data_IF_486703984197
#
_entry.id   IF_486703984197
#
_cell.length_a   1.000
_cell.length_b   1.000
_cell.length_c   1.000
_cell.angle_alpha   90.00
_cell.angle_beta   90.00
_cell.angle_gamma   90.00
#
_symmetry.space_group_name_H-M   'P 1'
#
loop_
_entity.id
_entity.type
_entity.pdbx_description
1 polymer ?
#
# COMPACT_ATOMS: atom_id res chain seq x y z
N UNK A 1 2.92 8.41 3.96
CA UNK A 1 4.10 9.18 3.57
C UNK A 1 4.63 10.06 5.21
N UNK A 2 4.14 10.20 6.38
CA UNK A 2 4.92 10.36 7.16
C UNK A 2 6.79 10.25 7.25
N UNK A 3 6.75 8.34 6.95
CA UNK A 3 7.98 7.88 7.07
C UNK A 3 8.43 8.46 6.16
N UNK A 4 8.45 8.94 4.64
CA UNK A 4 8.93 9.67 3.33
C UNK A 4 9.40 11.33 4.35
N UNK A 5 8.10 11.52 4.61
CA UNK A 5 8.53 13.41 5.42
C UNK A 5 9.63 13.66 6.46
N UNK A 6 9.46 12.75 7.21
CA UNK A 6 10.61 12.78 8.60
C UNK A 6 11.96 12.62 7.87
N UNK A 7 12.20 12.03 6.68
CA UNK A 7 12.99 11.89 6.30
C UNK A 7 14.32 13.18 5.30
N UNK A 8 12.76 14.20 4.87
CA UNK A 8 13.35 15.15 4.59
C UNK A 8 14.32 16.31 5.30
N UNK A 9 15.15 17.49 4.46
CA UNK A 9 15.81 18.37 5.67
C UNK A 9 14.59 18.90 6.38
N UNK A 10 14.97 18.82 7.96
CA UNK A 10 14.22 19.25 9.03
C UNK A 10 13.82 21.31 8.80
N UNK A 11 14.88 21.53 8.62
CA UNK A 11 15.04 23.21 8.85
C UNK A 11 14.16 23.96 6.69
N UNK A 12 13.80 22.57 5.85
CA UNK A 12 13.49 22.79 4.56
C UNK A 12 11.54 22.35 4.48
N UNK A 13 10.98 21.98 5.54
CA UNK A 13 9.89 21.23 5.46
C UNK A 13 9.25 21.77 6.59
N UNK A 14 7.58 22.41 6.29
CA UNK A 14 7.20 22.46 7.89
C UNK A 14 5.27 21.67 7.38
N UNK A 15 5.01 20.47 7.99
CA UNK A 15 4.13 20.12 8.18
C UNK A 15 2.45 20.80 8.34
N UNK A 16 1.69 21.07 7.80
CA UNK A 16 0.46 21.50 8.05
C UNK A 16 -0.50 20.67 8.07
N UNK A 17 -1.38 20.42 8.89
CA UNK A 17 -2.01 19.35 9.28
C UNK A 17 -3.43 19.70 10.16
N UNK A 18 -4.38 18.76 10.14
CA UNK A 18 -5.16 18.93 11.02
C UNK A 18 -4.94 18.23 12.21
N UNK A 19 -5.64 18.48 13.72
CA UNK A 19 -5.64 17.99 14.99
C UNK A 19 -5.96 16.75 15.43
N UNK A 20 -5.57 16.09 16.31
CA UNK A 20 -5.85 14.54 16.45
C UNK A 20 -5.60 14.63 17.79
N UNK A 21 -6.38 13.27 18.99
CA UNK A 21 -6.63 13.92 20.24
C UNK A 21 -5.13 13.41 20.73
N UNK A 22 -4.18 12.40 20.08
CA UNK A 22 -2.96 12.14 20.33
C UNK A 22 -1.61 13.54 19.87
N UNK A 23 -1.90 14.26 18.90
CA UNK A 23 -1.24 14.95 18.60
C UNK A 23 0.02 15.38 19.50
N UNK A 24 -0.50 16.12 20.39
CA UNK A 24 0.48 16.88 21.55
C UNK A 24 1.84 15.78 21.53
N UNK A 25 1.42 14.59 22.34
CA UNK A 25 2.36 13.45 21.99
C UNK A 25 3.53 13.32 21.14
N UNK A 26 2.72 13.07 19.87
CA UNK A 26 3.22 13.05 18.20
C UNK A 26 3.78 13.98 18.09
N UNK A 27 3.73 15.02 18.28
CA UNK A 27 4.52 16.26 17.62
C UNK A 27 5.76 16.70 18.21
N UNK A 28 5.75 15.99 19.84
CA UNK A 28 6.54 16.43 20.77
C UNK A 28 7.70 15.63 20.23
N UNK A 29 7.83 14.41 19.53
CA UNK A 29 9.07 13.34 19.45
C UNK A 29 8.97 13.63 18.05
N UNK A 30 8.71 14.62 17.26
CA UNK A 30 9.25 14.79 15.78
C UNK A 30 9.99 15.93 15.74
N UNK A 31 10.98 15.87 14.57
CA UNK A 31 12.23 17.14 14.29
C UNK A 31 11.76 18.04 13.90
N UNK A 32 10.69 17.55 12.92
CA UNK A 32 9.87 18.63 11.67
C UNK A 32 8.85 19.44 12.56
N UNK A 33 9.11 20.82 11.85
CA UNK A 33 7.68 21.91 12.76
C UNK A 33 6.36 21.49 11.83
N UNK A 34 5.39 20.82 13.13
CA UNK A 34 4.22 21.01 12.49
C UNK A 34 2.87 21.32 13.15
N UNK A 35 2.50 21.87 12.11
CA UNK A 35 1.70 23.50 12.61
C UNK A 35 0.06 22.64 12.36
N UNK A 36 -0.52 22.38 13.46
CA UNK A 36 -1.78 22.41 13.53
C UNK A 36 -2.97 23.57 13.36
N UNK A 37 -3.75 22.82 12.34
CA UNK A 37 -5.09 23.41 11.82
C UNK A 37 -6.12 23.54 13.53
N UNK A 38 -6.92 24.57 13.13
CA UNK A 38 -8.34 24.53 14.19
C UNK A 38 -9.30 23.60 14.09
N UNK A 39 -9.68 23.66 12.41
CA UNK A 39 -10.47 22.61 11.91
C UNK A 39 -9.34 21.59 12.09
N UNK A 40 -11.07 20.04 12.12
CA UNK A 40 -10.79 18.86 12.08
C UNK A 40 -10.49 18.28 10.99
N UNK A 41 -11.05 19.18 9.58
CA UNK A 41 -10.64 18.61 8.17
C UNK A 41 -10.61 19.98 7.70
N UNK A 42 -9.75 19.53 6.78
CA UNK A 42 -8.91 20.76 6.18
C UNK A 42 -9.75 20.91 4.30
N UNK A 43 -10.98 21.06 4.57
CA UNK A 43 -12.23 21.54 3.28
C UNK A 43 -11.44 22.98 2.77
N UNK A 44 -11.67 23.22 1.04
CA UNK A 44 -11.50 23.85 0.79
C UNK A 44 -12.14 25.61 0.54
N UNK A 45 -11.73 25.77 1.99
CA UNK A 45 -12.27 27.00 1.98
C UNK A 45 -11.88 28.63 2.35
N UNK A 46 -12.49 29.70 2.00
CA UNK A 46 -11.34 30.81 1.92
C UNK A 46 -10.75 31.34 3.65
N UNK A 47 -11.45 30.76 4.54
CA UNK A 47 -10.92 30.17 5.68
C UNK A 47 -9.33 29.39 6.18
N UNK A 48 -9.69 28.09 5.25
CA UNK A 48 -8.52 27.21 5.35
C UNK A 48 -7.50 27.59 4.32
N UNK A 49 -7.74 28.64 3.32
CA UNK A 49 -7.12 29.64 2.31
C UNK A 49 -5.78 30.62 2.79
N UNK A 50 -6.79 31.34 3.33
CA UNK A 50 -5.91 32.73 4.28
C UNK A 50 -5.17 31.56 5.97
N UNK A 51 -5.49 30.76 6.14
CA UNK A 51 -4.62 29.92 7.10
C UNK A 51 -3.11 29.54 6.64
N UNK A 52 -3.31 28.28 5.28
CA UNK A 52 -2.16 27.82 4.76
C UNK A 52 -1.25 29.40 3.93
N UNK A 53 -2.40 30.57 3.65
CA UNK A 53 -1.67 31.80 3.35
C UNK A 53 -0.86 32.59 4.65
N UNK A 54 -1.13 32.64 5.67
CA UNK A 54 -0.40 32.59 6.88
C UNK A 54 1.25 31.84 6.95
N UNK A 55 0.69 30.76 7.20
CA UNK A 55 1.49 29.64 7.37
C UNK A 55 2.79 29.90 6.19
N UNK A 56 2.36 30.00 5.17
CA UNK A 56 3.57 30.30 4.11
C UNK A 56 4.32 31.49 4.08
N UNK A 57 3.15 32.18 4.71
CA UNK A 57 4.10 33.57 4.88
C UNK A 57 5.14 33.71 6.56
N UNK A 58 4.66 33.04 7.28
CA UNK A 58 5.79 33.09 8.33
C UNK A 58 6.23 32.80 8.35
N UNK A 59 6.64 30.78 7.65
CA UNK A 59 7.16 30.38 7.13
C UNK A 59 8.28 30.11 6.26
N UNK A 60 8.30 31.45 5.18
CA UNK A 60 9.03 31.74 3.81
C UNK A 60 8.54 30.32 2.82
N UNK A 61 7.38 30.09 2.89
CA UNK A 61 7.17 28.45 2.59
C UNK A 61 7.26 29.20 0.51
N UNK A 62 7.63 28.56 -0.34
CA UNK A 62 7.98 28.92 -1.95
C UNK A 62 6.92 27.84 -2.65
N UNK A 63 7.03 26.56 -1.73
CA UNK A 63 6.35 25.47 -2.80
C UNK A 63 5.30 24.74 -1.64
N UNK A 64 4.40 24.42 -1.86
CA UNK A 64 3.59 23.61 -1.25
C UNK A 64 2.70 22.50 -1.78
N UNK A 65 2.71 21.32 -1.11
CA UNK A 65 2.04 19.75 -1.51
C UNK A 65 0.98 19.35 -0.77
N UNK A 66 0.02 19.28 -1.64
CA UNK A 66 -1.14 18.69 -1.10
C UNK A 66 -1.49 17.54 -1.24
N UNK A 67 -1.82 16.91 0.05
CA UNK A 67 -1.88 15.44 0.54
C UNK A 67 -3.19 15.20 1.09
N UNK A 68 -4.60 14.67 0.77
CA UNK A 68 -4.42 14.79 -0.77
C UNK A 68 -4.77 15.09 -1.91
N UNK A 69 -4.67 15.14 -3.15
CA UNK A 69 -4.57 15.94 -4.24
C UNK A 69 -6.64 16.83 -4.09
N UNK A 70 -7.16 16.12 -3.84
CA UNK A 70 -8.35 16.14 -3.63
C UNK A 70 -9.13 16.01 -2.14
N UNK A 71 -10.01 17.10 -1.17
CA UNK A 71 -10.24 17.71 -1.44
C UNK A 71 -9.37 19.49 -1.09
N UNK A 72 -8.80 19.12 -0.11
CA UNK A 72 -7.78 20.04 -0.03
C UNK A 72 -6.88 21.03 -1.50
N UNK A 73 -6.20 20.35 -2.31
CA UNK A 73 -5.70 21.13 -3.60
C UNK A 73 -6.55 21.57 -4.43
N UNK A 74 -8.37 21.44 -4.14
CA UNK A 74 -8.64 22.71 -4.97
C UNK A 74 -8.54 24.20 -4.76
N UNK A 75 -7.58 24.44 -3.45
CA UNK A 75 -7.30 25.90 -3.36
C UNK A 75 -5.85 26.07 -4.10
N UNK A 76 -5.27 24.88 -4.37
CA UNK A 76 -3.64 25.31 -5.61
C UNK A 76 -3.95 26.24 -6.56
N UNK A 77 -4.78 25.85 -7.56
CA UNK A 77 -5.09 27.03 -8.59
C UNK A 77 -5.43 28.50 -7.86
N UNK A 78 -5.91 28.67 -6.28
CA UNK A 78 -6.67 29.93 -6.31
C UNK A 78 -5.57 30.78 -5.30
N UNK A 79 -4.16 29.65 -5.22
CA UNK A 79 -3.30 30.35 -4.18
C UNK A 79 -2.41 30.48 -5.10
N UNK A 80 -1.47 31.83 -4.66
CA UNK A 80 -0.70 32.06 -5.68
C UNK A 80 1.23 31.64 -5.40
N UNK A 81 1.43 30.50 -4.31
CA UNK A 81 2.36 30.07 -5.09
C UNK A 81 2.00 28.51 -5.24
N UNK A 82 3.58 28.25 -6.35
CA UNK A 82 3.60 27.15 -7.22
C UNK A 82 3.34 25.59 -5.86
N UNK A 83 2.50 24.64 -6.62
CA UNK A 83 1.95 24.18 -5.67
C UNK A 83 2.36 22.17 -6.33
N UNK A 84 2.46 20.95 -5.76
CA UNK A 84 2.20 19.76 -6.30
C UNK A 84 1.47 19.10 -5.21
N UNK A 85 0.97 17.66 -5.83
CA UNK A 85 -0.31 16.92 -5.16
C UNK A 85 0.13 16.06 -4.92
N UNK A 86 -0.23 15.14 -4.13
CA UNK A 86 0.32 13.82 -4.03
C UNK A 86 -1.43 12.75 -3.95
N UNK A 87 -1.16 11.88 -5.50
CA UNK A 87 -1.97 11.11 -5.60
C UNK A 87 -2.03 9.26 -5.11
N UNK A 88 -3.25 8.97 -4.24
CA UNK A 88 -3.44 7.50 -3.66
C UNK A 88 -4.37 6.78 -4.31
N UNK A 89 -4.96 7.02 -5.40
CA UNK A 89 -5.38 6.55 -6.44
C UNK A 89 -6.85 6.84 -6.70
N UNK A 90 -7.58 6.68 -5.07
CA UNK A 90 -8.84 6.27 -4.65
C UNK A 90 -10.17 7.80 -5.59
N UNK A 91 -9.04 8.98 -4.70
CA UNK A 91 -9.61 10.27 -5.07
C UNK A 91 -9.27 11.04 -6.47
N UNK A 92 -8.39 10.01 -7.40
CA UNK A 92 -8.61 10.22 -8.80
C UNK A 92 -9.43 9.14 -9.41
N UNK A 93 -9.55 8.03 -9.00
CA UNK A 93 -9.99 7.07 -9.89
C UNK A 93 -11.79 7.36 -9.94
N UNK A 94 -12.87 7.26 -9.17
CA UNK A 94 -13.59 8.20 -8.71
C UNK A 94 -14.05 9.17 -9.23
N UNK A 95 -13.60 9.67 -8.44
CA UNK A 95 -13.96 11.24 -8.82
C UNK A 95 -14.06 11.76 -10.34
N UNK A 96 -12.83 11.15 -10.92
CA UNK A 96 -12.28 11.11 -12.50
C UNK A 96 -13.57 10.73 -13.13
N UNK A 97 -14.29 9.74 -12.91
CA UNK A 97 -15.52 9.24 -13.80
C UNK A 97 -16.68 10.56 -13.73
N UNK A 98 -16.93 10.59 -12.66
CA UNK A 98 -17.81 11.88 -12.40
C UNK A 98 -17.66 13.13 -13.47
N UNK A 99 -18.40 13.71 -14.13
CA UNK A 99 -18.19 14.68 -15.21
C UNK A 99 -17.51 16.44 -14.44
N UNK A 100 -18.52 16.35 -13.32
CA UNK A 100 -18.05 17.68 -12.30
C UNK A 100 -17.02 17.51 -11.56
N UNK A 101 -16.72 16.49 -10.62
CA UNK A 101 -16.00 15.80 -10.10
C UNK A 101 -14.30 15.70 -10.85
N UNK A 102 -14.49 15.38 -12.29
CA UNK A 102 -13.27 15.35 -13.03
C UNK A 102 -13.33 16.38 -13.50
N UNK A 103 -13.79 17.96 -13.60
CA UNK A 103 -13.19 19.09 -13.89
C UNK A 103 -12.90 19.34 -12.98
N UNK A 104 -12.87 19.34 -11.58
CA UNK A 104 -12.39 20.06 -10.20
C UNK A 104 -10.85 19.60 -9.86
N UNK A 105 -10.89 17.82 -10.61
CA UNK A 105 -9.70 17.22 -10.19
C UNK A 105 -8.45 18.09 -11.90
N UNK A 106 -9.27 17.81 -12.68
CA UNK A 106 -8.48 18.40 -14.24
C UNK A 106 -7.81 19.65 -13.64
N UNK A 107 -8.88 20.55 -13.20
CA UNK A 107 -7.68 21.97 -12.84
C UNK A 107 -6.80 21.93 -11.91
N UNK A 108 -6.71 21.16 -10.77
CA UNK A 108 -5.97 20.93 -9.76
C UNK A 108 -5.11 19.95 -10.74
N UNK A 109 -4.83 19.04 -11.34
CA UNK A 109 -3.55 18.65 -11.73
C UNK A 109 -3.21 19.17 -12.89
N UNK A 110 -3.75 19.40 -13.69
CA UNK A 110 -2.92 20.54 -14.83
C UNK A 110 -2.41 21.62 -14.68
N UNK A 111 -3.03 22.67 -13.28
CA UNK A 111 -1.72 23.91 -12.49
C UNK A 111 -1.18 23.22 -11.62
N UNK A 112 -0.82 21.94 -11.18
CA UNK A 112 0.43 21.66 -10.44
C UNK A 112 1.63 21.74 -10.86
N UNK A 113 2.76 21.59 -10.40
CA UNK A 113 3.97 22.14 -10.98
C UNK A 113 5.04 20.29 -10.50
N UNK A 114 4.24 19.13 -9.74
CA UNK A 114 4.64 18.22 -9.44
C UNK A 114 3.37 17.22 -9.29
N UNK A 115 2.90 16.38 -9.81
CA UNK A 115 1.94 15.10 -9.16
C UNK A 115 3.10 14.23 -9.17
N UNK A 116 2.66 13.76 -7.82
CA UNK A 116 3.35 12.58 -7.24
C UNK A 116 2.33 11.09 -7.24
N UNK A 117 2.40 10.46 -7.74
CA UNK A 117 1.82 9.18 -7.92
C UNK A 117 2.55 7.49 -7.38
N UNK A 118 1.52 6.92 -6.98
CA UNK A 118 2.26 5.78 -6.18
C UNK A 118 2.52 4.82 -7.27
N UNK A 119 1.85 4.81 -8.64
CA UNK A 119 2.63 3.79 -9.88
C UNK A 119 1.98 3.87 -10.72
N UNK A 120 2.09 3.14 -12.23
CA UNK A 120 1.75 3.28 -13.23
C UNK A 120 0.39 3.17 -13.06
N UNK A 121 -0.99 2.61 -12.51
CA UNK A 121 -2.05 2.92 -12.33
C UNK A 121 -2.66 4.25 -12.41
N UNK A 122 -2.09 4.43 -11.14
CA UNK A 122 -2.47 5.62 -10.48
C UNK A 122 -2.00 6.88 -11.58
N UNK A 123 -0.87 6.83 -11.94
CA UNK A 123 -0.60 7.71 -13.60
C UNK A 123 -1.39 8.11 -14.74
N UNK A 124 -1.84 6.68 -15.07
CA UNK A 124 -2.48 6.65 -16.02
C UNK A 124 -4.21 6.91 -15.62
N UNK A 125 -4.68 7.18 -14.66
CA UNK A 125 -5.58 7.73 -13.95
C UNK A 125 -5.56 9.13 -13.78
N UNK A 126 -4.57 9.66 -13.74
CA UNK A 126 -4.11 11.02 -13.17
C UNK A 126 -4.36 12.09 -14.98
N UNK A 127 -3.32 10.67 -15.51
CA UNK A 127 -3.64 11.55 -17.36
C UNK A 127 -5.01 11.58 -18.19
N UNK A 128 -5.47 10.34 -17.22
CA UNK A 128 -6.97 10.60 -18.18
C UNK A 128 -7.79 11.68 -17.43
N UNK A 129 -7.62 11.54 -16.35
CA UNK A 129 -8.70 12.69 -15.60
C UNK A 129 -8.05 13.82 -15.59
N UNK A 130 -6.98 14.36 -16.01
CA UNK A 130 -6.65 15.96 -16.29
C UNK A 130 -6.77 15.74 -18.27
N UNK A 131 -6.68 15.16 -18.95
CA UNK A 131 -6.67 14.76 -20.58
C UNK A 131 -5.75 15.34 -21.02
N UNK A 132 -4.37 15.84 -20.13
CA UNK A 132 -3.18 15.81 -20.70
C UNK A 132 -1.57 15.61 -19.86
N UNK A 133 -0.45 15.05 -20.64
CA UNK A 133 0.30 15.08 -19.81
C UNK A 133 0.89 15.88 -18.59
N UNK A 134 1.32 15.08 -17.90
CA UNK A 134 1.86 15.82 -16.20
C UNK A 134 2.60 15.93 -16.07
N UNK A 135 3.27 16.77 -14.75
CA UNK A 135 4.55 16.83 -14.38
C UNK A 135 4.98 15.31 -13.49
N UNK A 136 4.67 14.27 -13.64
CA UNK A 136 4.93 12.71 -12.65
C UNK A 136 6.14 12.74 -12.13
N UNK A 137 6.45 12.32 -11.00
CA UNK A 137 7.04 11.53 -10.08
C UNK A 137 6.42 10.79 -9.41
N UNK A 138 6.74 9.28 -9.90
CA UNK A 138 6.29 8.29 -9.15
C UNK A 138 7.02 7.89 -7.84
N UNK A 139 6.40 7.89 -6.59
CA UNK A 139 6.58 7.62 -5.69
C UNK A 139 6.06 6.16 -4.82
N UNK A 140 6.27 5.17 -4.97
CA UNK A 140 5.04 3.78 -4.66
C UNK A 140 5.20 4.65 -3.45
N UNK A 141 4.30 3.64 -2.42
CA UNK A 141 4.33 3.34 -1.03
C UNK A 141 5.59 2.90 -0.89
N UNK A 142 6.31 2.87 0.66
CA UNK A 142 7.46 2.74 1.05
C UNK A 142 6.90 1.65 2.03
N UNK A 143 8.36 1.13 2.77
CA UNK A 143 8.12 -0.05 3.57
C UNK A 143 9.40 0.28 4.66
N UNK A 144 9.16 -0.36 6.15
CA UNK A 144 10.47 -0.30 6.82
C UNK A 144 11.18 -1.73 6.83
N UNK A 145 12.38 -1.47 6.67
CA UNK A 145 13.10 -2.58 5.95
C UNK A 145 13.93 -2.94 7.30
N UNK A 146 13.79 -2.05 8.39
CA UNK A 146 14.30 -2.65 9.52
C UNK A 146 13.35 -3.66 10.16
N UNK A 147 12.33 -2.83 10.30
CA UNK A 147 11.07 -3.54 10.93
C UNK A 147 10.24 -4.89 10.34
N UNK A 148 10.14 -4.99 9.08
CA UNK A 148 10.01 -5.83 8.26
C UNK A 148 11.40 -6.78 7.52
N UNK A 149 11.74 -8.13 8.03
CA UNK A 149 12.84 -8.73 8.10
C UNK A 149 12.64 -9.93 7.63
N UNK A 150 13.80 -10.81 7.19
CA UNK A 150 13.48 -11.79 7.04
C UNK A 150 14.35 -12.79 8.66
N UNK A 151 12.85 -13.91 9.33
CA UNK A 151 13.11 -14.34 10.45
C UNK A 151 14.45 -15.34 9.97
N UNK A 152 15.84 -15.09 11.32
CA UNK A 152 16.45 -16.84 11.09
C UNK A 152 15.81 -17.86 11.39
N UNK A 153 17.04 -19.16 11.33
CA UNK A 153 15.59 -20.10 11.19
C UNK A 153 15.74 -20.68 12.41
N UNK A 154 15.94 -20.25 13.57
CA UNK A 154 15.67 -20.70 14.96
C UNK A 154 14.71 -20.02 15.64
N UNK A 155 14.93 -18.33 15.48
CA UNK A 155 13.44 -17.24 15.26
C UNK A 155 12.14 -17.89 14.67
N UNK A 156 12.37 -18.27 13.71
CA UNK A 156 11.27 -18.53 12.73
C UNK A 156 10.62 -19.85 13.05
N UNK A 157 11.40 -21.18 13.29
CA UNK A 157 10.75 -22.39 14.23
C UNK A 157 10.30 -22.20 15.70
N UNK A 158 10.65 -21.02 16.45
CA UNK A 158 9.81 -21.03 17.59
C UNK A 158 9.14 -20.23 17.42
N UNK A 159 8.90 -19.21 16.47
CA UNK A 159 7.20 -18.17 15.77
C UNK A 159 6.26 -19.42 15.43
N UNK A 160 6.89 -20.42 14.49
CA UNK A 160 5.79 -21.34 13.93
C UNK A 160 5.08 -21.81 14.94
N UNK A 161 6.01 -22.26 16.48
CA UNK A 161 5.63 -23.13 17.05
C UNK A 161 4.77 -22.27 17.80
N UNK A 162 4.59 -21.20 18.32
CA UNK A 162 3.28 -20.52 18.70
C UNK A 162 2.15 -20.42 18.16
N UNK A 163 1.86 -20.63 16.89
CA UNK A 163 0.99 -21.37 16.12
C UNK A 163 0.51 -22.66 15.99
N UNK A 164 1.37 -23.48 16.29
CA UNK A 164 1.37 -24.95 16.30
C UNK A 164 1.59 -25.22 14.86
N UNK A 165 2.78 -24.66 13.92
CA UNK A 165 3.07 -24.64 12.60
C UNK A 165 4.62 -25.12 13.24
N UNK A 166 4.58 -26.55 12.36
CA UNK A 166 5.98 -27.07 11.91
C UNK A 166 6.89 -26.93 11.05
N UNK A 167 7.81 -26.93 10.70
CA UNK A 167 9.02 -26.31 10.21
C UNK A 167 8.70 -26.85 8.53
N UNK A 168 8.24 -28.17 8.76
CA UNK A 168 7.75 -28.56 7.53
C UNK A 168 6.70 -28.23 7.19
N UNK A 169 5.51 -27.63 7.63
CA UNK A 169 4.26 -27.27 7.40
C UNK A 169 4.78 -26.14 5.74
N UNK A 170 3.68 -26.08 5.37
CA UNK A 170 3.48 -25.27 4.11
C UNK A 170 2.42 -24.13 4.53
N UNK A 171 2.62 -22.70 5.12
CA UNK A 171 2.28 -21.96 5.54
C UNK A 171 2.00 -20.43 4.64
N UNK A 172 0.62 -20.64 3.90
CA UNK A 172 0.18 -19.41 3.28
C UNK A 172 -0.31 -18.79 4.05
N UNK A 173 0.00 -17.31 3.99
CA UNK A 173 -0.45 -16.07 5.02
C UNK A 173 -1.16 -14.77 3.57
N UNK A 174 -2.49 -14.80 4.15
CA UNK A 174 -3.07 -13.08 3.87
C UNK A 174 -3.83 -12.45 4.73
N UNK A 175 -2.93 -11.18 4.66
CA UNK A 175 -3.25 -9.91 5.87
C UNK A 175 -3.69 -9.05 5.12
N UNK A 176 -5.34 -8.63 5.24
CA UNK A 176 -5.62 -7.28 5.05
C UNK A 176 -7.19 -7.30 5.63
N UNK A 177 -7.80 -6.31 4.98
CA UNK A 177 -9.29 -5.72 5.50
C UNK A 177 -9.91 -6.85 4.43
N UNK A 178 -10.94 -7.64 5.59
CA UNK A 178 -11.63 -8.60 4.40
C UNK A 178 -12.92 -8.16 4.42
N UNK A 179 -12.62 -7.80 2.66
CA UNK A 179 -13.31 -7.33 1.94
C UNK A 179 -13.25 -8.07 0.83
N UNK A 180 -14.90 -8.07 -0.07
CA UNK A 180 -14.45 -8.93 -1.87
C UNK A 180 -13.41 -8.72 -2.73
N UNK A 181 -13.37 -7.54 -2.78
CA UNK A 181 -12.20 -7.14 -3.57
C UNK A 181 -10.31 -7.64 -3.41
N UNK A 182 -10.41 -8.23 -2.10
CA UNK A 182 -9.10 -8.83 -1.67
C UNK A 182 -9.21 -10.45 -2.25
N UNK A 183 -9.90 -11.18 -2.59
CA UNK A 183 -9.83 -12.32 -2.75
C UNK A 183 -9.34 -13.74 -2.17
N UNK A 184 -10.11 -13.35 -0.83
CA UNK A 184 -9.75 -14.33 0.27
C UNK A 184 -10.44 -15.80 -0.15
N UNK A 185 -11.64 -15.42 -0.52
CA UNK A 185 -12.49 -16.57 -1.07
C UNK A 185 -11.79 -17.47 -1.70
N UNK A 186 -10.70 -17.19 -2.97
CA UNK A 186 -10.31 -17.73 -4.18
C UNK A 186 -9.45 -18.28 -3.27
N UNK A 187 -8.89 -17.62 -2.42
CA UNK A 187 -7.47 -18.27 -1.72
C UNK A 187 -8.09 -19.50 -0.85
N UNK A 188 -9.43 -19.45 -0.23
CA UNK A 188 -9.31 -19.93 0.83
C UNK A 188 -10.03 -22.03 -0.30
N UNK A 189 -10.85 -21.52 -1.64
CA UNK A 189 -11.39 -22.50 -2.35
C UNK A 189 -9.96 -23.15 -3.40
N UNK A 190 -8.69 -22.43 -3.51
CA UNK A 190 -7.58 -23.04 -3.88
C UNK A 190 -6.76 -23.59 -2.90
N UNK A 191 -6.68 -23.49 -1.45
CA UNK A 191 -6.12 -24.26 -0.61
C UNK A 191 -6.94 -25.24 0.11
N UNK A 192 -8.33 -25.52 -0.12
CA UNK A 192 -9.21 -26.78 -0.20
C UNK A 192 -8.86 -27.99 -1.53
N UNK A 193 -8.66 -27.38 -2.16
CA UNK A 193 -7.97 -28.08 -3.47
C UNK A 193 -6.30 -29.02 -3.19
N UNK A 194 -5.90 -27.47 -2.71
CA UNK A 194 -4.21 -27.88 -2.45
C UNK A 194 -4.30 -28.83 -1.49
N UNK A 195 -4.54 -29.37 -0.63
CA UNK A 195 -4.50 -30.38 0.99
C UNK A 195 -5.16 -31.65 0.02
N UNK A 196 -5.60 -31.56 -0.48
CA UNK A 196 -5.87 -33.22 -1.02
C UNK A 196 -4.24 -33.80 -1.51
N UNK A 197 -3.85 -32.81 -2.23
CA UNK A 197 -2.47 -33.62 -2.38
C UNK A 197 -1.05 -33.46 -1.40
N UNK A 198 -1.66 -32.02 -0.95
CA UNK A 198 -0.40 -31.40 0.25
C UNK A 198 -1.26 -31.31 1.16
N UNK A 199 -1.19 -32.39 2.36
CA UNK A 199 -1.86 -32.54 3.56
C UNK A 199 -1.40 -31.60 4.74
N UNK A 200 -0.32 -31.02 4.20
CA UNK A 200 0.63 -30.03 5.37
C UNK A 200 0.65 -28.71 5.32
N UNK A 201 -0.29 -28.21 3.67
CA UNK A 201 -0.40 -27.15 3.54
C UNK A 201 -1.63 -26.16 4.24
N UNK A 202 -1.39 -24.95 4.62
CA UNK A 202 -2.71 -24.22 5.86
C UNK A 202 -2.70 -22.48 5.18
N UNK A 203 -3.64 -22.29 5.37
CA UNK A 203 -3.66 -21.15 4.88
C UNK A 203 -4.37 -20.44 6.44
N UNK A 204 -3.31 -19.10 6.94
CA UNK A 204 -3.79 -18.27 7.63
C UNK A 204 -4.29 -16.66 7.04
N UNK A 205 -5.66 -16.21 7.44
CA UNK A 205 -6.28 -14.92 7.36
C UNK A 205 -5.76 -14.04 8.27
N UNK A 206 -5.54 -12.94 8.19
CA UNK A 206 -4.81 -11.89 9.43
C UNK A 206 -6.37 -10.69 8.56
N UNK A 207 -6.29 -10.39 9.82
CA UNK A 207 -7.63 -8.67 9.61
C UNK A 207 -8.92 -9.04 9.46
N UNK A 208 -9.31 -7.62 9.95
CA UNK A 208 -10.97 -7.78 10.22
C UNK A 208 -11.96 -7.12 8.95
N UNK A 209 -12.99 -7.39 8.96
CA UNK A 209 -14.07 -6.61 7.69
C UNK A 209 -14.95 -7.60 7.36
N UNK A 210 -16.16 -6.74 6.63
CA UNK A 210 -17.41 -6.89 6.65
C UNK A 210 -17.77 -8.79 5.94
N UNK A 211 -16.76 -9.07 5.20
CA UNK A 211 -16.72 -10.79 4.48
C UNK A 211 -16.42 -11.71 5.33
N UNK A 212 -15.86 -11.53 6.64
CA UNK A 212 -15.58 -12.61 7.75
C UNK A 212 -16.65 -13.59 7.67
N UNK A 213 -17.72 -13.17 8.05
CA UNK A 213 -18.68 -14.34 8.07
C UNK A 213 -19.51 -15.48 6.72
N UNK A 214 -18.77 -14.59 5.36
CA UNK A 214 -18.86 -15.48 4.32
C UNK A 214 -17.83 -16.04 4.29
N UNK A 215 -16.90 -15.69 4.48
CA UNK A 215 -14.90 -16.28 4.25
C UNK A 215 -15.60 -17.62 5.38
N UNK A 216 -15.66 -17.67 6.72
CA UNK A 216 -15.79 -18.29 7.65
C UNK A 216 -16.96 -19.64 7.27
N UNK A 217 -18.16 -19.14 6.49
CA UNK A 217 -19.04 -20.73 6.35
C UNK A 217 -18.56 -21.28 4.63
N UNK A 218 -17.89 -20.09 4.02
CA UNK A 218 -16.62 -21.30 2.98
C UNK A 218 -16.03 -22.24 3.42
N UNK A 219 -15.25 -21.25 4.05
CA UNK A 219 -13.75 -22.62 4.57
C UNK A 219 -14.24 -24.10 5.27
N UNK A 220 -15.60 -23.55 5.81
CA UNK A 220 -16.43 -25.13 6.72
C UNK A 220 -16.83 -25.70 5.56
N UNK A 221 -17.56 -25.33 4.41
CA UNK A 221 -18.55 -25.78 3.22
C UNK A 221 -17.19 -26.41 2.41
N UNK A 222 -16.22 -25.97 2.48
CA UNK A 222 -14.95 -26.76 1.47
C UNK A 222 -13.97 -27.67 2.32
N UNK A 223 -14.23 -27.34 3.44
CA UNK A 223 -12.87 -28.33 4.69
C UNK A 223 -11.46 -27.90 4.04
N UNK A 224 -11.40 -26.46 4.12
CA UNK A 224 -10.21 -26.33 3.55
C UNK A 224 -9.47 -25.97 4.87
N UNK A 225 -7.87 -25.69 4.90
CA UNK A 225 -7.45 -25.77 6.24
C UNK A 225 -7.20 -24.33 6.49
N UNK A 226 -7.59 -23.68 7.30
CA UNK A 226 -8.18 -22.28 7.28
C UNK A 226 -7.78 -21.58 8.93
N UNK A 227 -7.17 -20.66 9.30
CA UNK A 227 -7.66 -20.35 10.98
C UNK A 227 -7.46 -18.81 10.23
N UNK A 228 -8.60 -17.79 10.59
CA UNK A 228 -8.40 -16.57 10.73
C UNK A 228 -7.96 -16.32 11.68
N UNK A 229 -7.25 -15.46 12.10
CA UNK A 229 -6.25 -14.66 13.16
C UNK A 229 -7.53 -13.56 14.21
N UNK A 230 -8.16 -12.54 13.11
CA UNK A 230 -8.88 -11.44 13.01
C UNK A 230 -7.94 -10.62 13.24
N UNK A 231 -7.78 -9.58 14.53
CA UNK A 231 -7.22 -8.49 14.57
C UNK A 231 -5.67 -9.02 14.78
N UNK A 232 -4.49 -8.68 14.22
CA UNK A 232 -3.44 -9.08 14.63
C UNK A 232 -2.31 -7.18 15.26
N UNK A 233 -2.01 -7.59 16.19
CA UNK A 233 -1.26 -6.32 16.72
C UNK A 233 -0.20 -5.92 15.37
N UNK A 234 0.10 -4.63 15.44
CA UNK A 234 1.29 -3.86 14.34
C UNK A 234 2.33 -4.59 14.96
N UNK A 235 3.21 -4.64 16.14
CA UNK A 235 4.29 -5.12 16.57
C UNK A 235 4.21 -6.69 16.53
N UNK A 236 3.27 -7.57 15.95
CA UNK A 236 3.33 -8.91 15.77
C UNK A 236 3.37 -9.31 14.14
N UNK A 237 3.24 -8.25 13.47
CA UNK A 237 2.56 -8.26 11.93
C UNK A 237 3.96 -8.78 11.33
N UNK A 238 4.96 -7.91 11.91
CA UNK A 238 6.50 -8.73 10.73
C UNK A 238 6.67 -9.92 11.30
N UNK A 239 6.58 -10.52 12.47
CA UNK A 239 6.72 -11.90 12.41
C UNK A 239 5.68 -13.05 12.07
N UNK A 240 4.34 -12.49 12.05
CA UNK A 240 3.71 -13.44 11.02
C UNK A 240 4.00 -13.31 9.48
N UNK A 241 4.43 -12.28 9.13
CA UNK A 241 4.86 -12.40 7.88
C UNK A 241 6.35 -13.32 7.72
N UNK A 242 6.88 -13.18 8.63
CA UNK A 242 8.51 -14.29 8.94
C UNK A 242 8.17 -15.83 8.68
N UNK A 243 6.66 -16.10 9.58
CA UNK A 243 6.60 -17.95 9.47
C UNK A 243 6.21 -18.21 8.27
N UNK A 244 5.40 -17.33 7.49
CA UNK A 244 5.03 -17.63 5.77
C UNK A 244 5.77 -18.19 5.11
N UNK A 245 5.59 -19.20 3.88
CA UNK A 245 6.07 -20.08 2.96
C UNK A 245 5.69 -18.76 1.62
N UNK A 246 4.68 -18.35 1.93
CA UNK A 246 3.98 -17.64 0.73
C UNK A 246 3.25 -16.41 0.83
N UNK A 247 3.13 -15.26 0.82
CA UNK A 247 2.28 -14.59 0.97
C UNK A 247 0.86 -14.30 -0.30
N UNK A 248 -0.07 -14.66 -0.35
CA UNK A 248 -1.36 -14.29 -0.73
C UNK A 248 -2.39 -13.17 -0.62
N UNK A 249 -2.25 -12.38 -2.26
CA UNK A 249 -3.47 -11.40 -2.01
C UNK A 249 -4.14 -11.03 -3.00
N UNK A 250 -5.21 -11.77 -3.53
CA UNK A 250 -5.75 -12.07 -5.26
C UNK A 250 -6.43 -11.19 -4.99
N UNK A 251 -6.22 -9.94 -5.38
CA UNK A 251 -6.78 -8.47 -5.79
C UNK A 251 -7.47 -8.73 -7.16
N UNK A 252 -8.85 -8.31 -7.18
CA UNK A 252 -9.61 -8.54 -8.29
C UNK A 252 -10.52 -6.97 -8.53
N UNK A 253 -10.84 -6.51 -9.76
CA UNK A 253 -11.62 -5.36 -10.20
C UNK A 253 -12.79 -5.53 -9.79
N UNK A 254 -13.47 -4.54 -9.39
CA UNK A 254 -14.98 -5.01 -9.20
C UNK A 254 -15.65 -3.44 -9.47
N UNK A 255 -17.15 -3.78 -9.78
CA UNK A 255 -17.47 -2.31 -10.34
C UNK A 255 -17.43 -1.71 -11.59
N UNK A 256 -16.40 -2.88 -12.41
CA UNK A 256 -16.02 -1.76 -13.68
C UNK A 256 -14.76 -0.98 -13.32
N UNK A 257 -13.82 -1.53 -12.28
CA UNK A 257 -13.15 -0.72 -12.26
C UNK A 257 -13.16 0.72 -11.06
N UNK A 258 -14.33 0.41 -10.59
CA UNK A 258 -14.43 1.48 -9.63
C UNK A 258 -13.64 1.38 -8.25
N UNK A 259 -13.66 -0.06 -8.17
CA UNK A 259 -13.33 -0.62 -6.62
C UNK A 259 -12.06 -1.74 -7.25
N UNK A 260 -10.61 -1.06 -7.13
CA UNK A 260 -9.45 -1.66 -7.23
C UNK A 260 -7.79 -1.45 -6.77
N UNK A 261 -7.10 -1.99 -6.36
CA UNK A 261 -5.83 -2.02 -5.55
C UNK A 261 -5.22 -1.00 -6.19
N UNK A 262 -4.58 0.03 -5.05
CA UNK A 262 -4.22 1.28 -5.67
C UNK A 262 -2.99 0.71 -5.61
N UNK A 263 -2.16 -0.40 -4.31
CA UNK A 263 -0.35 -0.84 -4.68
C UNK A 263 -0.35 -1.98 -4.07
N UNK A 264 -1.06 -1.90 -2.36
CA UNK A 264 -0.51 -3.19 -2.11
C UNK A 264 0.46 -3.00 -1.24
N UNK A 265 0.61 -2.14 -0.03
CA UNK A 265 1.69 -1.96 1.22
C UNK A 265 1.74 -3.38 1.40
N UNK A 266 0.99 -4.44 2.01
CA UNK A 266 1.00 -5.49 2.39
C UNK A 266 2.37 -6.91 1.66
N UNK A 267 2.60 -6.07 0.24
CA UNK A 267 2.97 -6.86 -0.78
C UNK A 267 4.44 -6.28 -0.14
N UNK A 268 4.63 -5.63 -0.02
CA UNK A 268 5.77 -4.47 0.11
C UNK A 268 6.70 -5.11 1.47
N UNK A 269 5.79 -5.36 2.48
CA UNK A 269 6.48 -5.73 4.01
C UNK A 269 5.92 -7.41 4.20
N UNK A 270 5.51 -7.91 2.72
CA UNK A 270 5.78 -9.29 2.93
C UNK A 270 7.23 -9.43 1.78
N UNK A 271 7.41 -8.94 0.60
CA UNK A 271 8.86 -9.12 0.20
C UNK A 271 9.47 -8.43 1.51
N UNK A 272 9.90 -7.77 2.20
CA UNK A 272 10.65 -6.67 3.39
C UNK A 272 10.74 -8.31 3.99
N UNK A 273 10.14 -9.44 4.22
CA UNK A 273 10.30 -9.86 5.22
C UNK A 273 10.93 -11.15 4.28
N UNK A 274 11.61 -11.21 3.29
CA UNK A 274 11.81 -12.77 2.15
C UNK A 274 11.20 -13.09 2.18
N UNK A 275 9.60 -12.78 2.08
CA UNK A 275 8.29 -13.79 1.33
C UNK A 275 7.90 -13.83 0.29
N UNK A 276 7.90 -14.56 -0.79
CA UNK A 276 7.40 -14.51 -2.39
C UNK A 276 5.76 -14.44 -2.47
N UNK A 277 5.49 -13.57 -3.07
CA UNK A 277 4.27 -13.24 -3.21
C UNK A 277 3.16 -13.88 -4.27
N UNK A 278 2.13 -13.48 -4.28
CA UNK A 278 0.97 -13.87 -5.60
C UNK A 278 -0.41 -12.92 -5.01
N UNK A 279 -0.25 -11.98 -7.00
CA UNK A 279 -1.13 -10.83 -6.89
C UNK A 279 -2.21 -11.74 -7.43
N UNK A 280 -3.17 -10.64 -7.47
CA UNK A 280 -4.47 -11.11 -8.35
C UNK A 280 -4.12 -9.54 -9.30
N UNK A 281 -4.28 -9.24 -10.71
CA UNK A 281 -4.22 -8.58 -11.42
C UNK A 281 -5.06 -7.79 -11.13
N UNK A 282 -4.98 -6.25 -10.17
CA UNK A 282 -6.19 -5.53 -9.96
C UNK A 282 -5.53 -4.34 -10.01
N UNK A 283 -5.60 -3.02 -10.73
CA UNK A 283 -4.94 -1.87 -10.69
C UNK A 283 -3.83 -1.33 -10.27
N UNK A 284 -3.26 -1.51 -9.29
CA UNK A 284 -1.53 -0.95 -8.88
C UNK A 284 -0.63 -2.72 -8.31
N UNK A 285 -1.87 -3.96 -7.79
CA UNK A 285 -1.45 -4.71 -7.46
C UNK A 285 -0.58 -5.76 -7.96
N UNK A 286 -0.30 -5.67 -8.80
CA UNK A 286 0.47 -5.86 -10.17
C UNK A 286 2.02 -5.52 -10.35
N UNK A 287 1.90 -4.31 -10.16
CA UNK A 287 3.07 -3.43 -9.62
C UNK A 287 4.13 -3.44 -8.24
N UNK A 288 3.75 -4.46 -7.38
CA UNK A 288 4.39 -4.90 -6.42
C UNK A 288 4.84 -6.07 -6.16
N UNK A 289 4.79 -6.89 -7.39
CA UNK A 289 5.19 -7.84 -7.70
C UNK A 289 5.58 -7.96 -8.89
N UNK A 290 6.85 -8.53 -9.20
CA UNK A 290 7.30 -9.08 -10.55
C UNK A 290 7.41 -10.48 -11.04
N UNK A 291 6.40 -10.63 -11.67
CA UNK A 291 5.86 -11.81 -12.40
C UNK A 291 7.68 -12.28 -12.79
N UNK A 292 7.01 -13.97 -11.84
CA UNK A 292 8.47 -14.57 -12.29
C UNK A 292 9.99 -14.52 -11.25
N UNK A 293 10.28 -13.21 -10.80
CA UNK A 293 11.34 -12.61 -10.42
C UNK A 293 10.67 -12.89 -8.40
N UNK A 294 9.93 -12.27 -8.54
CA UNK A 294 9.42 -11.94 -6.61
C UNK A 294 8.39 -12.92 -6.18
N UNK A 295 7.53 -13.64 -7.10
CA UNK A 295 6.32 -14.34 -7.40
C UNK A 295 5.67 -14.52 -8.35
N UNK A 296 4.64 -14.67 -8.76
CA UNK A 296 3.44 -14.43 -9.48
C UNK A 296 2.24 -13.52 -9.45
N UNK A 297 1.71 -13.39 -10.25
CA UNK A 297 0.55 -12.37 -10.90
C UNK A 297 -0.55 -13.21 -11.30
N UNK A 298 -1.50 -13.70 -10.90
CA UNK A 298 -2.89 -14.15 -11.67
C UNK A 298 -3.76 -13.20 -12.65
N UNK A 299 -3.66 -13.57 -14.01
CA UNK A 299 -4.69 -12.67 -14.59
C UNK A 299 -6.32 -12.85 -14.56
N UNK A 300 -6.65 -14.29 -14.10
CA UNK A 300 -7.82 -14.42 -13.70
C UNK A 300 -8.59 -14.55 -12.21
N UNK A 301 -8.12 -13.49 -11.75
CA UNK A 301 -8.05 -13.44 -9.98
C UNK A 301 -9.74 -14.41 -9.18
N UNK A 302 -10.16 -14.66 -9.92
CA UNK A 302 -11.85 -15.28 -9.61
C UNK A 302 -11.53 -16.54 -9.57
N UNK A 303 -10.56 -16.89 -10.63
CA UNK A 303 -10.87 -18.79 -10.94
C UNK A 303 -9.47 -19.26 -9.61
N UNK A 304 -10.13 -19.97 -8.98
CA UNK A 304 -8.86 -20.77 -8.27
C UNK A 304 -8.15 -21.77 -8.42
N UNK A 305 -8.98 -22.23 -9.51
CA UNK A 305 -7.66 -23.34 -10.02
C UNK A 305 -6.45 -22.54 -10.57
N UNK A 306 -6.75 -21.44 -11.17
CA UNK A 306 -5.02 -20.18 -11.48
C UNK A 306 -4.75 -20.06 -10.21
N UNK A 307 -5.00 -19.54 -9.52
CA UNK A 307 -4.78 -19.41 -8.19
C UNK A 307 -4.03 -20.60 -7.80
N UNK A 308 -4.40 -21.46 -7.59
CA UNK A 308 -3.65 -22.85 -7.16
C UNK A 308 -2.70 -23.44 -7.65
N UNK A 309 -2.72 -23.27 -9.31
CA UNK A 309 -1.38 -23.36 -9.63
C UNK A 309 -0.22 -22.48 -9.63
N UNK A 310 -0.73 -20.87 -9.51
CA UNK A 310 0.61 -20.25 -8.92
C UNK A 310 1.07 -20.62 -6.90
N UNK A 311 0.21 -21.02 -6.39
CA UNK A 311 0.71 -21.57 -5.42
C UNK A 311 1.22 -23.16 -4.76
N UNK A 312 1.42 -23.61 -6.12
CA UNK A 312 1.91 -25.03 -6.20
C UNK A 312 3.14 -24.59 -6.94
N UNK A 313 3.09 -24.05 -7.55
CA UNK A 313 5.10 -23.42 -8.33
C UNK A 313 5.18 -23.42 -7.15
N UNK A 314 4.98 -21.99 -6.43
CA UNK A 314 5.88 -21.78 -5.28
C UNK A 314 6.12 -22.69 -3.98
N UNK A 315 5.52 -23.58 -3.46
CA UNK A 315 5.34 -24.72 -2.81
C UNK A 315 6.17 -25.57 -3.48
N UNK A 316 6.43 -26.37 -4.50
CA UNK A 316 6.85 -27.38 -4.64
C UNK A 316 8.22 -26.96 -5.17
N UNK A 317 8.83 -26.42 -5.73
CA UNK A 317 10.38 -25.84 -5.65
C UNK A 317 11.00 -24.74 -3.84
N UNK A 318 11.26 -25.93 -3.21
CA UNK A 318 12.00 -24.84 -2.16
C UNK A 318 12.88 -23.73 -2.59
N UNK A 319 13.57 -24.42 -3.47
CA UNK A 319 15.13 -23.25 -3.64
C UNK A 319 14.76 -22.33 -4.80
N UNK A 320 13.21 -22.34 -5.68
CA UNK A 320 13.05 -21.55 -6.50
C UNK A 320 12.01 -20.63 -5.42
N UNK A 321 11.21 -20.89 -4.61
CA UNK A 321 10.75 -20.13 -3.24
C UNK A 321 11.34 -19.30 -2.37
N UNK A 322 13.11 -20.11 -2.11
CA UNK A 322 13.81 -18.82 -1.17
C UNK A 322 14.25 -18.16 -2.21
N UNK A 323 14.25 -18.38 -3.27
CA UNK A 323 15.31 -17.18 -4.60
C UNK A 323 14.33 -16.17 -4.61
N UNK A 324 13.01 -16.18 -5.34
CA UNK A 324 12.58 -15.18 -5.26
C UNK A 324 11.57 -14.31 -4.20
N UNK A 325 12.38 -15.31 -2.82
CA UNK A 325 12.18 -14.25 -1.32
C UNK A 325 13.65 -13.67 -1.20
N UNK A 326 14.85 -14.10 -1.98
CA UNK A 326 15.43 -13.10 -1.67
C UNK A 326 15.64 -11.91 -2.51
N UNK A 327 15.09 -12.32 -3.57
CA UNK A 327 14.99 -11.20 -4.68
C UNK A 327 13.82 -10.16 -4.56
N UNK A 328 12.57 -11.11 -3.58
CA UNK A 328 11.64 -9.95 -3.05
C UNK A 328 12.20 -8.84 -1.75
N UNK A 329 13.15 -9.32 -1.23
CA UNK A 329 13.79 -8.56 -0.40
C UNK A 329 14.28 -7.54 -0.88
N UNK A 330 15.87 -7.77 -1.50
CA UNK A 330 16.63 -7.11 -2.52
C UNK A 330 15.23 -5.76 -3.14
N UNK A 331 14.77 -6.06 -4.06
CA UNK A 331 13.80 -5.38 -4.10
C UNK A 331 12.79 -4.44 -3.48
N UNK A 332 12.57 -4.81 -2.22
CA UNK A 332 12.23 -4.03 -1.20
C UNK A 332 13.12 -3.03 -0.24
N UNK A 333 14.41 -3.50 -0.44
CA UNK A 333 15.57 -2.49 0.42
C UNK A 333 15.85 -1.44 -1.09
N UNK A 334 15.76 -1.87 -1.99
CA UNK A 334 16.60 -0.81 -3.45
C UNK A 334 15.64 0.18 -3.87
N UNK A 335 13.87 -0.83 -3.60
CA UNK A 335 13.30 0.27 -4.74
C UNK A 335 12.10 0.67 -3.47
N UNK A 336 11.84 0.06 -2.59
CA UNK A 336 10.83 0.66 -1.71
C UNK A 336 10.88 1.49 -0.14
N UNK A 337 12.73 1.25 0.08
CA UNK A 337 12.76 1.67 1.43
C UNK A 337 12.45 3.36 1.44
N UNK A 338 11.52 3.58 2.65
CA UNK A 338 11.80 4.92 3.45
C UNK A 338 13.03 6.06 2.58
N UNK A 339 13.96 5.56 3.21
CA UNK A 339 15.35 6.30 3.09
C UNK A 339 15.37 6.49 1.94
N UNK A 340 15.50 5.55 0.86
CA UNK A 340 15.67 5.92 -1.15
C UNK A 340 14.32 6.39 -1.20
N UNK A 341 13.09 6.59 -0.92
CA UNK A 341 11.93 7.12 -1.13
C UNK A 341 12.10 8.46 -0.99
N UNK A 342 12.74 9.24 0.37
CA UNK A 342 12.61 10.02 0.85
C UNK A 342 13.91 10.97 0.03
N UNK A 343 15.10 10.17 -0.40
CA UNK A 343 15.83 11.11 -1.43
C UNK A 343 15.65 11.52 -2.42
N UNK A 344 14.85 10.06 -3.33
CA UNK A 344 13.51 10.42 -4.53
C UNK A 344 12.76 11.48 -4.55
N UNK A 345 12.11 11.89 -3.20
CA UNK A 345 11.30 12.79 -3.55
C UNK A 345 11.79 14.17 -3.26
N UNK A 346 12.71 14.24 -2.33
CA UNK A 346 13.39 15.18 -1.98
C UNK A 346 13.99 15.83 -3.35
N UNK A 347 14.72 15.22 -4.32
CA UNK A 347 15.15 15.42 -5.54
C UNK A 347 14.19 16.09 -6.58
N UNK A 348 12.83 15.54 -6.73
CA UNK A 348 11.76 15.63 -7.43
C UNK A 348 11.21 17.24 -7.05
N UNK A 349 11.22 17.33 -5.72
CA UNK A 349 10.63 18.89 -4.93
C UNK A 349 12.15 20.00 -5.21
N UNK A 350 13.54 19.37 -5.29
CA UNK A 350 14.15 20.57 -5.75
C UNK A 350 14.29 21.26 -6.51
N UNK A 351 13.69 20.25 -7.78
CA UNK A 351 13.44 20.10 -9.59
C UNK A 351 12.62 21.31 -9.61
N UNK A 352 11.14 22.11 -8.40
CA UNK A 352 10.13 22.94 -9.13
C UNK A 352 11.37 24.37 -8.23
N UNK A 353 12.25 24.31 -7.68
CA UNK A 353 13.08 25.67 -6.96
C UNK A 353 14.17 26.21 -8.34
N UNK A 354 14.26 25.42 -9.47
CA UNK A 354 14.86 25.92 -10.53
C UNK A 354 14.32 26.34 -11.91
#
# INVERSE_FOLDING_TARGET
LWEIYRRLPQDKVVVYTTPHPDSESFDQQQTHKIIRSKQRVLLPTKQVANQILSVAKDEDIDFIMYDPAVPIGILGPKIRIPYGVILHGAEVTIPGRVPIARALIANVLQNAKLVVTAGDYSTKEAIRAAKQDLPICVIPPGVDIDRFKPLDKQTRSTARGRFNFRDDDEVILTLSRLVPRKGMDVLISATSELVKTRPRVHLLIAGTGRDLRRLKALAQSTNAPVTFLGYVPDDEVSELYGIADVFGMICRVRWGGLEQEGFGIVFLEAAACGVPQIAGRSGGADEAVLEGETGFVVDSPTDSTAVKQALEQLLVDSETRKEMGRNSRARAEKEFSYDNLGIKYWEALLKQQQ
#
